data_IF_817809962978
#
_entry.id   IF_817809962978
#
_cell.length_a   1.000
_cell.length_b   1.000
_cell.length_c   1.000
_cell.angle_alpha   90.00
_cell.angle_beta   90.00
_cell.angle_gamma   90.00
#
_symmetry.space_group_name_H-M   'P 1'
#
loop_
_entity.id
_entity.type
_entity.pdbx_description
1 polymer ?
#
# COMPACT_ATOMS: atom_id res chain seq x y z
N UNK A 1 -57.64 5.64 1.71
CA UNK A 1 -56.17 6.08 2.67
C UNK A 1 -55.03 5.02 2.30
N UNK A 2 -54.55 5.68 1.20
CA UNK A 2 -53.58 4.23 1.16
C UNK A 2 -51.84 4.56 1.68
N UNK A 3 -51.56 3.47 2.42
CA UNK A 3 -50.14 3.61 3.15
C UNK A 3 -49.28 4.78 1.98
N UNK A 4 -48.04 4.99 3.03
CA UNK A 4 -47.20 6.11 2.19
C UNK A 4 -46.03 5.00 1.67
N UNK A 5 -46.04 5.47 0.49
CA UNK A 5 -45.04 4.63 -0.54
C UNK A 5 -43.67 4.67 0.17
N UNK A 6 -42.91 3.46 0.78
CA UNK A 6 -41.18 3.49 1.23
C UNK A 6 -40.81 4.20 0.02
N UNK A 7 -39.57 4.91 0.54
CA UNK A 7 -38.42 5.46 -0.90
C UNK A 7 -37.98 5.12 -1.43
N UNK A 8 -38.30 4.39 -2.62
CA UNK A 8 -37.90 3.44 -3.25
C UNK A 8 -36.27 3.83 -3.49
N UNK A 9 -35.64 2.90 -3.77
CA UNK A 9 -34.64 2.50 -3.68
C UNK A 9 -33.67 3.32 -4.61
N UNK A 10 -32.69 4.16 -4.14
CA UNK A 10 -31.95 4.68 -5.11
C UNK A 10 -30.95 3.52 -5.83
N UNK A 11 -31.27 3.66 -6.98
CA UNK A 11 -30.45 2.78 -7.89
C UNK A 11 -29.12 3.69 -8.27
N UNK A 12 -27.96 2.14 -8.36
CA UNK A 12 -27.10 3.26 -8.66
C UNK A 12 -26.41 3.43 -9.56
N UNK A 13 -26.21 5.10 -10.15
CA UNK A 13 -26.38 5.10 -11.73
C UNK A 13 -24.77 4.80 -12.41
N UNK A 14 -25.45 4.07 -13.77
CA UNK A 14 -23.92 3.35 -14.55
C UNK A 14 -22.78 4.23 -14.64
N UNK A 15 -23.35 5.51 -14.47
CA UNK A 15 -22.56 6.28 -15.00
C UNK A 15 -21.40 7.29 -13.61
N UNK A 16 -20.57 6.15 -12.70
CA UNK A 16 -19.77 6.37 -12.02
C UNK A 16 -18.56 6.01 -12.67
N UNK A 17 -18.11 6.94 -13.63
CA UNK A 17 -16.38 6.90 -13.93
C UNK A 17 -15.56 6.91 -12.97
N UNK A 18 -14.73 5.90 -12.98
CA UNK A 18 -13.70 5.59 -11.78
C UNK A 18 -12.97 7.01 -11.34
N UNK A 19 -13.57 7.64 -10.65
CA UNK A 19 -13.17 9.49 -9.94
C UNK A 19 -11.81 8.72 -9.91
N UNK A 20 -10.54 9.67 -10.39
CA UNK A 20 -9.28 9.46 -10.32
C UNK A 20 -8.90 9.60 -9.17
N UNK A 21 -8.38 8.75 -8.55
CA UNK A 21 -7.29 8.88 -7.08
C UNK A 21 -7.55 9.09 -6.14
N UNK A 22 -9.28 8.86 -5.70
CA UNK A 22 -9.06 8.71 -3.85
C UNK A 22 -8.34 7.88 -3.44
N UNK A 23 -7.08 8.91 -3.21
CA UNK A 23 -5.67 7.64 -2.70
C UNK A 23 -6.09 7.39 -1.15
N UNK A 24 -6.53 7.14 -1.25
CA UNK A 24 -6.88 6.36 0.46
C UNK A 24 -5.62 6.82 1.19
N UNK A 25 -5.84 7.34 2.53
CA UNK A 25 -4.51 7.64 3.37
C UNK A 25 -3.80 6.78 3.46
N UNK A 26 -2.28 6.56 3.18
CA UNK A 26 -1.74 5.07 3.37
C UNK A 26 -1.41 5.13 4.98
N UNK A 27 -2.16 5.96 5.81
CA UNK A 27 -2.21 5.44 7.37
C UNK A 27 -3.25 4.41 7.40
N UNK A 28 -3.52 3.84 6.98
CA UNK A 28 -4.20 2.80 7.08
C UNK A 28 -3.49 1.79 7.17
N UNK A 29 -1.93 1.33 6.95
CA UNK A 29 -1.10 0.19 6.87
C UNK A 29 -0.95 0.01 8.18
N UNK A 30 -1.10 -1.39 8.30
CA UNK A 30 -0.76 -1.72 9.62
C UNK A 30 0.88 -1.58 10.26
N UNK A 31 1.50 -0.99 11.70
CA UNK A 31 2.12 -0.80 11.83
C UNK A 31 3.91 -1.45 11.51
N UNK A 32 3.47 -3.03 11.61
CA UNK A 32 3.93 -3.94 11.18
C UNK A 32 4.63 -4.11 9.64
N UNK A 33 3.60 -3.18 8.80
CA UNK A 33 4.10 -3.20 7.13
C UNK A 33 5.03 -2.00 7.44
N UNK A 34 4.98 -0.94 7.54
CA UNK A 34 5.98 -0.22 7.99
C UNK A 34 7.16 0.16 8.30
N UNK A 35 7.32 -1.28 9.28
CA UNK A 35 7.83 -1.35 10.18
C UNK A 35 8.84 -2.58 8.80
N UNK A 36 8.30 -3.31 8.05
CA UNK A 36 8.73 -4.55 7.16
C UNK A 36 9.80 -3.50 6.22
N UNK A 37 8.60 -2.24 5.49
CA UNK A 37 9.54 -1.15 4.66
C UNK A 37 10.71 -0.67 4.93
N UNK A 38 10.92 -0.51 6.42
CA UNK A 38 11.49 0.35 6.89
C UNK A 38 12.60 -0.32 7.14
N UNK A 39 12.83 -1.66 7.74
CA UNK A 39 13.92 -2.61 7.79
C UNK A 39 14.79 -2.85 5.94
N UNK A 40 13.82 -3.16 5.17
CA UNK A 40 14.09 -3.32 3.86
C UNK A 40 15.12 -1.96 2.92
N UNK A 41 14.33 -0.89 3.89
CA UNK A 41 14.54 0.55 2.99
C UNK A 41 16.26 0.68 3.78
N UNK A 42 16.70 0.09 5.21
CA UNK A 42 17.82 0.25 6.12
C UNK A 42 18.97 -0.65 5.10
N UNK A 43 18.42 -1.84 4.89
CA UNK A 43 19.05 -3.14 4.54
C UNK A 43 19.59 -2.62 2.79
N UNK A 44 19.21 -1.91 2.02
CA UNK A 44 19.40 -1.06 0.61
C UNK A 44 19.94 -0.55 0.86
N UNK A 45 20.26 0.90 2.05
CA UNK A 45 21.11 2.11 2.02
C UNK A 45 22.05 1.03 2.47
N UNK A 46 22.23 0.26 3.25
CA UNK A 46 23.64 -0.20 3.78
C UNK A 46 24.59 -1.24 2.62
N UNK A 47 23.76 -1.70 1.79
CA UNK A 47 24.39 -2.33 0.31
C UNK A 47 25.16 -1.58 -0.17
N UNK A 48 23.87 -0.31 -0.23
CA UNK A 48 24.83 0.60 -1.93
C UNK A 48 25.77 1.39 -0.93
N UNK A 49 25.70 1.88 0.12
CA UNK A 49 26.67 3.12 0.85
C UNK A 49 27.89 2.76 2.18
N UNK A 50 27.61 0.98 2.46
CA UNK A 50 28.99 0.64 3.09
C UNK A 50 29.47 -0.17 2.90
N UNK A 51 28.55 -1.57 2.06
CA UNK A 51 29.05 -2.65 1.38
C UNK A 51 29.85 -2.46 -0.03
N UNK A 52 30.83 -2.64 -0.55
CA UNK A 52 31.40 -2.20 -1.75
C UNK A 52 30.88 -3.42 -2.83
N UNK A 53 31.05 -3.55 -3.70
CA UNK A 53 30.61 -4.66 -5.05
C UNK A 53 31.21 -6.12 -4.14
N UNK A 54 32.65 -5.91 -3.42
CA UNK A 54 33.40 -7.02 -3.38
C UNK A 54 32.86 -7.91 -1.89
N UNK A 55 32.53 -6.77 -0.81
CA UNK A 55 31.73 -7.20 0.57
C UNK A 55 30.05 -7.83 0.06
N UNK A 56 29.17 -7.38 -0.74
CA UNK A 56 27.91 -7.63 -1.57
C UNK A 56 28.17 -9.09 -1.70
N UNK A 57 29.01 -9.48 -2.66
CA UNK A 57 29.09 -11.25 -2.95
C UNK A 57 29.64 -11.95 -1.91
N UNK A 58 30.40 -11.89 -0.77
CA UNK A 58 30.54 -12.64 0.57
C UNK A 58 29.60 -12.72 1.16
N UNK A 59 28.64 -12.04 1.38
CA UNK A 59 27.22 -11.88 1.84
C UNK A 59 25.95 -12.75 1.28
N UNK A 60 26.09 -12.94 0.01
CA UNK A 60 24.96 -13.96 -1.11
C UNK A 60 26.08 -15.21 -1.32
N UNK A 61 27.20 -15.42 -1.21
CA UNK A 61 27.44 -16.36 -1.57
C UNK A 61 28.43 -17.56 -0.36
N UNK A 62 28.51 -16.68 1.03
CA UNK A 62 29.23 -17.30 1.94
C UNK A 62 28.61 -17.34 3.11
N UNK A 63 27.10 -18.47 2.85
CA UNK A 63 25.96 -18.57 3.53
C UNK A 63 26.17 -20.50 3.55
#
# INVERSE_FOLDING_TARGET
>A
MSEPASPAETEPSPDEAPEPGRREPVFNLPPVVLAVIAICAVVYLLQEYVLNETQQMTLLYDG
#
